data_IF_218425464867
#
_entry.id   IF_218425464867
#
_cell.length_a   1.000
_cell.length_b   1.000
_cell.length_c   1.000
_cell.angle_alpha   90.00
_cell.angle_beta   90.00
_cell.angle_gamma   90.00
#
_symmetry.space_group_name_H-M   'P 1'
#
loop_
_entity.id
_entity.type
_entity.pdbx_description
1 polymer ?
#
# COMPACT_ATOMS: atom_id res chain seq x y z
N UNK A 1 -3.88 -11.12 24.12
CA UNK A 1 -3.49 -12.22 22.66
C UNK A 1 -3.00 -13.67 23.73
N UNK A 2 -3.68 -14.46 24.61
CA UNK A 2 -3.19 -15.44 25.64
C UNK A 2 -2.89 -16.22 24.93
N UNK A 3 -3.23 -16.88 23.62
CA UNK A 3 -3.64 -18.14 23.04
C UNK A 3 -4.15 -18.46 21.91
N UNK A 4 -3.15 -19.18 20.84
CA UNK A 4 -3.92 -19.20 19.47
C UNK A 4 -3.00 -21.06 19.06
N UNK A 5 -4.12 -21.52 18.71
CA UNK A 5 -4.15 -23.28 18.42
C UNK A 5 -5.43 -23.11 17.44
N UNK A 6 -4.08 -24.31 16.52
CA UNK A 6 -5.40 -24.76 15.47
C UNK A 6 -5.74 -25.97 16.00
N UNK A 7 -7.69 -25.77 15.58
CA UNK A 7 -7.99 -27.04 16.21
C UNK A 7 -8.77 -27.70 15.20
N UNK A 8 -9.19 -29.04 14.54
CA UNK A 8 -9.99 -29.55 14.11
C UNK A 8 -11.66 -29.39 14.89
N UNK A 9 -12.41 -29.03 13.83
CA UNK A 9 -13.87 -28.98 14.71
C UNK A 9 -14.31 -30.25 14.64
N UNK A 10 -14.82 -31.06 15.83
CA UNK A 10 -15.89 -32.09 15.56
C UNK A 10 -17.85 -31.57 15.65
N UNK A 11 -17.96 -32.19 15.22
CA UNK A 11 -19.41 -32.24 14.57
C UNK A 11 -20.30 -31.41 16.20
N UNK A 12 -19.75 -32.24 17.43
CA UNK A 12 -20.21 -31.62 18.07
C UNK A 12 -20.12 -30.52 18.79
N UNK A 13 -18.67 -30.48 18.79
CA UNK A 13 -18.34 -28.43 19.05
C UNK A 13 -18.61 -27.63 18.05
N UNK A 14 -19.22 -27.76 16.76
CA UNK A 14 -19.53 -27.02 15.55
C UNK A 14 -21.03 -26.84 16.40
N UNK A 15 -21.81 -27.65 16.38
CA UNK A 15 -23.09 -27.35 17.54
C UNK A 15 -23.22 -26.52 18.33
N UNK A 16 -22.31 -26.94 19.32
CA UNK A 16 -22.44 -26.16 20.55
C UNK A 16 -21.77 -24.59 20.47
N UNK A 17 -20.86 -24.39 19.72
CA UNK A 17 -20.63 -23.03 19.06
C UNK A 17 -21.47 -22.34 18.33
N UNK A 18 -23.15 -23.06 17.37
CA UNK A 18 -23.39 -22.54 16.61
C UNK A 18 -24.62 -22.21 17.37
N UNK A 19 -25.08 -23.11 18.62
CA UNK A 19 -26.28 -22.96 19.45
C UNK A 19 -25.93 -21.44 20.15
N UNK A 20 -24.28 -21.67 20.92
CA UNK A 20 -24.08 -20.48 21.73
C UNK A 20 -24.44 -18.68 20.69
N UNK A 21 -24.41 -18.95 19.81
CA UNK A 21 -24.64 -17.89 18.86
C UNK A 21 -25.85 -17.51 18.66
N UNK A 22 -27.08 -18.14 18.81
CA UNK A 22 -28.35 -17.51 18.97
C UNK A 22 -28.68 -17.53 17.63
N UNK A 23 -27.68 -18.45 16.52
CA UNK A 23 -28.57 -18.19 15.03
C UNK A 23 -29.08 -19.42 14.52
N UNK A 24 -29.98 -19.72 13.28
CA UNK A 24 -30.73 -20.59 12.93
C UNK A 24 -29.86 -21.89 12.22
N UNK A 25 -29.68 -22.94 12.98
CA UNK A 25 -28.78 -23.81 12.75
C UNK A 25 -28.83 -24.20 11.02
N UNK A 26 -28.34 -23.83 9.94
CA UNK A 26 -28.18 -23.82 8.50
C UNK A 26 -26.94 -24.86 8.89
N UNK A 27 -27.30 -26.30 8.18
CA UNK A 27 -26.37 -27.53 7.56
C UNK A 27 -25.07 -26.83 6.89
N UNK A 28 -25.43 -25.64 5.94
CA UNK A 28 -24.36 -25.23 5.18
C UNK A 28 -23.19 -24.44 6.15
N UNK A 29 -23.67 -23.99 6.85
CA UNK A 29 -22.74 -23.07 8.14
C UNK A 29 -21.94 -24.58 8.96
N UNK A 30 -22.67 -26.08 9.08
CA UNK A 30 -22.05 -26.75 9.65
C UNK A 30 -21.19 -27.57 9.08
N UNK A 31 -21.82 -27.92 7.58
CA UNK A 31 -20.15 -28.26 6.90
C UNK A 31 -19.11 -27.00 6.47
N UNK A 32 -19.55 -25.93 6.25
CA UNK A 32 -18.04 -25.11 6.30
C UNK A 32 -16.97 -24.83 7.29
N UNK A 33 -17.67 -25.08 8.50
CA UNK A 33 -16.85 -25.27 9.89
C UNK A 33 -16.04 -26.53 9.96
N UNK A 34 -16.60 -27.65 9.25
CA UNK A 34 -15.72 -28.65 9.17
C UNK A 34 -15.55 -29.05 7.89
N UNK A 35 -15.21 -28.52 6.86
CA UNK A 35 -14.43 -28.37 6.04
C UNK A 35 -12.80 -28.45 6.30
N UNK A 36 -12.23 -27.79 6.88
CA UNK A 36 -11.41 -27.06 7.44
C UNK A 36 -10.68 -27.29 8.92
N UNK A 37 -9.53 -27.27 9.30
CA UNK A 37 -9.04 -27.01 10.51
C UNK A 37 -9.28 -25.23 10.73
N UNK A 38 -9.94 -25.07 12.16
CA UNK A 38 -10.33 -23.70 12.04
C UNK A 38 -9.28 -23.13 13.27
N UNK A 39 -9.10 -22.06 13.63
CA UNK A 39 -7.76 -21.43 14.56
C UNK A 39 -8.83 -20.56 15.55
N UNK A 40 -8.66 -21.19 16.72
CA UNK A 40 -8.98 -20.82 18.03
C UNK A 40 -8.18 -19.72 17.99
N UNK A 41 -8.62 -18.62 18.94
CA UNK A 41 -8.12 -17.69 19.39
C UNK A 41 -8.14 -17.47 20.66
N UNK A 42 -7.62 -17.42 21.99
CA UNK A 42 -8.19 -16.96 23.15
C UNK A 42 -8.07 -15.45 23.34
N UNK A 43 -8.66 -14.44 23.66
CA UNK A 43 -8.51 -13.42 23.96
C UNK A 43 -9.01 -13.11 25.90
N UNK A 44 -8.13 -13.12 26.78
CA UNK A 44 -8.25 -12.02 27.79
C UNK A 44 -8.93 -10.80 27.32
N UNK A 45 -10.15 -10.89 27.27
CA UNK A 45 -10.79 -9.09 27.99
C UNK A 45 -10.06 -8.79 29.15
N UNK A 46 -10.02 -8.01 28.76
CA UNK A 46 -9.80 -7.12 30.66
C UNK A 46 -11.27 -6.76 31.33
N UNK A 47 -11.32 -7.04 32.34
CA UNK A 47 -12.83 -6.20 33.07
C UNK A 47 -12.92 -4.95 32.44
N UNK A 48 -11.55 -4.62 32.68
CA UNK A 48 -12.08 -2.68 32.40
C UNK A 48 -12.74 -2.40 31.10
N UNK A 49 -12.91 -2.95 29.76
CA UNK A 49 -13.48 -2.71 28.52
C UNK A 49 -14.76 -2.70 28.81
N UNK A 50 -15.08 -3.78 29.46
CA UNK A 50 -16.90 -3.83 30.10
C UNK A 50 -17.49 -2.50 30.47
N UNK A 51 -16.64 -2.14 31.45
CA UNK A 51 -17.34 -0.88 32.49
C UNK A 51 -17.37 -0.25 31.52
N UNK A 52 -16.20 0.67 30.48
CA UNK A 52 -16.14 1.20 29.40
C UNK A 52 -17.62 1.61 28.75
N UNK A 53 -17.78 0.23 28.12
CA UNK A 53 -18.75 0.43 26.84
C UNK A 53 -20.37 0.47 27.69
N UNK A 54 -20.49 -0.19 28.84
CA UNK A 54 -21.58 0.43 29.61
C UNK A 54 -21.74 1.93 30.02
N UNK A 55 -20.69 2.46 30.90
CA UNK A 55 -20.77 3.92 31.08
C UNK A 55 -20.72 4.68 29.32
N UNK A 56 -20.77 4.57 28.54
CA UNK A 56 -20.96 5.37 27.51
C UNK A 56 -22.83 5.10 26.83
N UNK A 57 -22.72 3.69 26.78
CA UNK A 57 -24.09 3.66 26.87
C UNK A 57 -25.11 4.10 27.63
N UNK A 58 -24.73 3.91 28.63
CA UNK A 58 -25.79 5.21 29.75
C UNK A 58 -25.76 6.27 29.54
N UNK A 59 -24.73 6.95 29.45
CA UNK A 59 -24.03 8.72 28.61
C UNK A 59 -25.14 8.96 27.58
N UNK A 60 -24.99 7.71 26.55
CA UNK A 60 -25.53 7.90 25.17
C UNK A 60 -27.72 8.17 25.62
N UNK A 61 -28.01 7.01 26.49
CA UNK A 61 -29.38 7.02 27.14
C UNK A 61 -29.72 8.41 27.66
N UNK A 62 -29.49 8.81 28.91
CA UNK A 62 -29.59 10.36 29.62
C UNK A 62 -29.57 11.32 28.71
N UNK A 63 -28.48 11.31 26.91
CA UNK A 63 -28.77 12.44 26.38
C UNK A 63 -29.55 12.15 25.36
N UNK A 64 -30.47 10.58 25.37
CA UNK A 64 -31.31 10.98 24.35
C UNK A 64 -32.93 11.34 25.30
N UNK A 65 -32.67 10.91 26.32
CA UNK A 65 -33.81 11.35 27.34
C UNK A 65 -34.24 12.74 27.57
N UNK A 66 -32.68 13.63 27.84
CA UNK A 66 -32.96 15.03 28.30
C UNK A 66 -33.12 15.72 26.71
N UNK A 67 -32.98 15.16 25.53
CA UNK A 67 -33.22 15.50 23.82
C UNK A 67 -34.62 15.63 23.85
N UNK A 68 -35.59 14.21 24.41
CA UNK A 68 -36.77 14.22 24.43
C UNK A 68 -37.55 15.40 25.17
N UNK A 69 -36.95 15.28 26.39
CA UNK A 69 -37.51 16.12 27.59
C UNK A 69 -37.96 17.53 27.14
N UNK A 70 -36.29 18.04 26.56
CA UNK A 70 -36.49 19.11 25.84
C UNK A 70 -37.47 19.99 24.48
N UNK A 71 -37.83 18.69 23.59
CA UNK A 71 -38.09 19.11 23.01
C UNK A 71 -40.09 19.27 23.35
N UNK A 72 -40.59 18.12 24.06
CA UNK A 72 -41.72 18.13 24.79
C UNK A 72 -41.59 19.58 25.60
N UNK A 73 -40.74 20.00 26.03
CA UNK A 73 -41.36 21.24 26.72
C UNK A 73 -40.87 22.63 25.90
N UNK A 74 -40.26 22.68 24.93
CA UNK A 74 -40.60 23.35 23.56
C UNK A 74 -41.86 23.68 23.08
N UNK A 75 -42.57 22.65 22.89
CA UNK A 75 -43.76 22.10 22.24
C UNK A 75 -44.85 22.95 23.39
N UNK A 76 -44.41 22.34 24.79
CA UNK A 76 -45.69 22.92 25.67
C UNK A 76 -45.20 24.55 25.68
N UNK A 77 -43.97 24.84 25.92
CA UNK A 77 -44.12 26.25 25.85
C UNK A 77 -44.59 27.21 24.59
N UNK A 78 -44.56 26.50 23.66
CA UNK A 78 -45.64 27.24 22.39
C UNK A 78 -47.06 27.22 22.28
N UNK A 79 -47.72 26.09 23.32
CA UNK A 79 -49.03 25.68 23.16
C UNK A 79 -49.45 26.43 24.60
N UNK A 80 -48.68 27.12 25.63
CA UNK A 80 -48.95 28.02 26.78
C UNK A 80 -48.98 29.61 26.06
N UNK A 81 -47.84 29.42 25.07
CA UNK A 81 -47.86 30.87 24.49
C UNK A 81 -49.41 31.05 23.58
N UNK A 82 -49.58 30.05 23.05
CA UNK A 82 -51.22 29.88 22.00
C UNK A 82 -51.91 30.19 22.36
N UNK A 83 -52.27 29.32 23.92
CA UNK A 83 -53.54 29.85 24.64
C UNK A 83 -53.50 30.94 25.58
N UNK A 84 -52.28 31.18 25.60
CA UNK A 84 -52.54 33.03 26.11
C UNK A 84 -52.66 34.23 25.15
N UNK A 85 -52.01 34.24 24.15
CA UNK A 85 -52.59 34.85 23.04
C UNK A 85 -54.87 34.94 22.74
N UNK A 86 -54.61 33.38 22.74
CA UNK A 86 -56.59 33.32 22.96
C UNK A 86 -57.06 33.92 23.64
N UNK A 87 -56.46 34.10 25.09
CA UNK A 87 -57.23 34.34 26.47
C UNK A 87 -57.25 36.51 26.15
N UNK A 88 -55.98 36.33 25.84
CA UNK A 88 -55.71 37.95 25.79
C UNK A 88 -56.57 38.76 24.29
N UNK A 89 -56.94 38.21 23.66
CA UNK A 89 -57.74 37.90 22.08
C UNK A 89 -59.44 37.86 22.95
N UNK A 90 -59.88 37.20 23.34
CA UNK A 90 -61.02 37.14 24.00
C UNK A 90 -61.13 38.55 25.67
N UNK A 91 -60.18 38.89 26.26
CA UNK A 91 -60.57 40.02 26.66
C UNK A 91 -60.72 41.02 26.13
N UNK A 92 -60.09 40.97 25.32
CA UNK A 92 -59.88 42.77 24.06
C UNK A 92 -61.23 42.62 23.22
N UNK A 93 -61.48 41.30 22.51
CA UNK A 93 -63.17 41.69 22.28
C UNK A 93 -63.97 42.13 23.34
N UNK A 94 -64.04 41.70 24.77
CA UNK A 94 -64.99 41.78 25.72
C UNK A 94 -64.68 43.23 25.76
N UNK A 95 -63.70 44.20 26.00
CA UNK A 95 -63.37 45.79 26.34
C UNK A 95 -63.71 46.53 25.13
N UNK A 96 -64.01 46.16 24.20
CA UNK A 96 -64.51 46.93 23.10
C UNK A 96 -63.19 47.64 22.21
N UNK A 97 -61.92 47.27 22.40
CA UNK A 97 -61.09 47.89 21.85
C UNK A 97 -60.43 47.34 20.74
N UNK A 98 -60.83 47.69 19.30
CA UNK A 98 -60.67 47.06 18.02
C UNK A 98 -59.05 47.34 17.74
N UNK A 99 -58.54 48.63 18.04
CA UNK A 99 -57.08 49.30 17.41
C UNK A 99 -55.92 48.24 18.25
N UNK A 100 -55.98 47.54 19.32
CA UNK A 100 -55.25 46.37 20.43
C UNK A 100 -55.55 45.48 19.75
N UNK A 101 -56.57 44.86 19.04
CA UNK A 101 -57.02 44.03 18.48
C UNK A 101 -55.85 43.44 17.08
N UNK A 102 -55.83 44.55 15.93
CA UNK A 102 -55.05 44.75 15.23
C UNK A 102 -53.36 43.89 14.84
N UNK A 103 -52.57 44.72 16.11
CA UNK A 103 -50.91 44.59 17.09
C UNK A 103 -51.37 43.08 16.72
N UNK A 104 -51.89 42.86 17.78
CA UNK A 104 -51.94 41.55 18.23
C UNK A 104 -51.77 40.03 17.11
N UNK A 105 -52.40 40.46 16.04
CA UNK A 105 -52.10 39.89 14.73
C UNK A 105 -51.53 39.72 13.84
N UNK A 106 -50.40 41.02 13.99
CA UNK A 106 -49.47 41.10 13.83
C UNK A 106 -47.98 40.86 13.97
N UNK A 107 -48.29 40.05 15.15
CA UNK A 107 -47.06 39.34 15.84
C UNK A 107 -47.19 38.21 15.60
N UNK A 108 -46.10 37.50 14.39
CA UNK A 108 -46.21 36.59 13.96
C UNK A 108 -45.74 35.22 15.05
N UNK A 109 -46.52 34.10 14.82
CA UNK A 109 -46.84 32.93 15.71
C UNK A 109 -45.61 32.18 15.72
N UNK A 110 -44.59 32.42 15.18
CA UNK A 110 -42.96 32.26 14.66
C UNK A 110 -41.60 32.41 15.54
N UNK A 111 -42.10 33.88 16.29
CA UNK A 111 -40.77 33.93 17.15
C UNK A 111 -40.61 32.73 18.04
N UNK A 112 -40.14 31.89 17.36
CA UNK A 112 -38.90 30.74 18.05
C UNK A 112 -38.26 31.08 19.25
N UNK A 113 -39.13 30.10 20.13
CA UNK A 113 -38.66 30.28 21.53
C UNK A 113 -37.07 29.68 21.65
N UNK A 114 -36.44 30.54 22.03
CA UNK A 114 -35.02 30.42 22.27
C UNK A 114 -34.34 29.37 23.45
N UNK A 115 -34.89 28.21 23.37
CA UNK A 115 -34.16 27.70 23.90
C UNK A 115 -33.36 26.62 23.82
N UNK A 116 -32.32 27.11 24.11
CA UNK A 116 -30.90 26.43 23.76
C UNK A 116 -30.88 24.69 24.11
N UNK A 117 -30.84 24.04 23.19
CA UNK A 117 -30.65 22.36 23.34
C UNK A 117 -29.06 22.37 23.32
N UNK A 118 -28.71 21.76 24.58
CA UNK A 118 -27.33 21.20 24.90
C UNK A 118 -27.27 20.13 24.15
N UNK A 119 -26.07 20.46 22.91
CA UNK A 119 -25.60 19.27 22.16
C UNK A 119 -24.09 18.32 22.77
N UNK A 120 -23.78 18.96 23.92
CA UNK A 120 -22.97 17.87 24.49
C UNK A 120 -22.93 17.91 26.29
N UNK A 121 -23.78 16.97 26.64
CA UNK A 121 -23.06 17.29 27.86
C UNK A 121 -21.76 17.34 28.45
N UNK A 122 -21.25 18.24 29.53
CA UNK A 122 -20.10 18.89 29.95
C UNK A 122 -20.07 17.39 30.68
N UNK A 123 -18.20 17.26 30.62
CA UNK A 123 -17.80 16.04 31.34
C UNK A 123 -17.88 16.43 33.08
N UNK A 124 -18.23 17.19 33.51
CA UNK A 124 -18.32 17.87 34.56
C UNK A 124 -19.04 17.06 35.68
N UNK A 125 -19.98 16.25 35.38
CA UNK A 125 -21.11 15.96 36.25
C UNK A 125 -20.49 14.66 36.58
N UNK A 126 -19.54 13.79 36.36
CA UNK A 126 -19.31 12.48 36.53
C UNK A 126 -19.28 11.91 37.93
N UNK A 127 -19.93 12.42 38.78
CA UNK A 127 -19.29 12.30 39.96
C UNK A 127 -20.88 11.71 40.92
N UNK A 128 -21.71 11.40 40.37
CA UNK A 128 -23.51 11.12 40.73
C UNK A 128 -23.85 10.12 39.83
N UNK A 129 -23.59 9.15 40.05
CA UNK A 129 -24.57 7.51 40.04
C UNK A 129 -23.63 6.29 39.87
N UNK A 130 -22.93 5.89 41.45
CA UNK A 130 -22.44 4.85 41.67
C UNK A 130 -23.16 4.23 42.82
N UNK A 131 -24.98 4.01 42.31
CA UNK A 131 -25.36 2.77 43.09
C UNK A 131 -27.06 2.34 42.48
N UNK A 132 -26.33 1.42 41.57
CA UNK A 132 -27.75 -0.26 41.59
C UNK A 132 -27.18 -0.92 40.74
N UNK A 133 -25.68 -1.71 41.03
CA UNK A 133 -25.44 -2.79 40.36
C UNK A 133 -26.99 -3.71 40.36
N UNK A 134 -27.69 -4.30 39.50
CA UNK A 134 -28.59 -5.31 39.76
C UNK A 134 -28.22 -6.75 39.82
N UNK A 135 -27.90 -6.90 41.40
CA UNK A 135 -27.13 -8.01 41.82
C UNK A 135 -27.73 -9.37 41.09
N UNK A 136 -29.15 -9.70 40.30
CA UNK A 136 -29.23 -10.85 39.53
C UNK A 136 -28.57 -10.86 38.06
N UNK A 137 -27.71 -10.05 37.46
CA UNK A 137 -26.82 -10.32 36.56
C UNK A 137 -26.02 -11.33 36.74
N UNK A 138 -26.69 -12.64 35.96
CA UNK A 138 -25.99 -13.71 35.84
C UNK A 138 -24.49 -13.72 35.64
N UNK A 139 -23.66 -13.64 36.01
CA UNK A 139 -22.05 -13.70 35.95
C UNK A 139 -21.86 -15.42 35.93
N UNK A 140 -21.37 -15.75 34.59
CA UNK A 140 -21.26 -17.91 34.32
C UNK A 140 -19.84 -17.60 35.87
N UNK A 141 -19.75 -18.65 36.12
CA UNK A 141 -18.70 -18.78 37.06
C UNK A 141 -17.13 -19.12 36.87
N UNK A 142 -16.32 -17.94 36.77
CA UNK A 142 -14.81 -17.86 36.59
C UNK A 142 -14.63 -19.26 35.81
N UNK A 143 -13.98 -19.66 34.75
CA UNK A 143 -13.36 -21.00 33.99
C UNK A 143 -14.74 -21.56 33.23
N UNK A 144 -15.96 -20.83 32.75
CA UNK A 144 -16.60 -21.28 32.02
C UNK A 144 -16.52 -20.51 30.61
N UNK A 145 -15.47 -21.11 29.77
CA UNK A 145 -15.35 -20.70 28.35
C UNK A 145 -16.37 -21.19 27.72
N UNK A 146 -16.71 -20.37 27.18
CA UNK A 146 -18.50 -20.13 26.01
C UNK A 146 -17.57 -19.85 24.60
N UNK A 147 -18.02 -20.64 24.15
CA UNK A 147 -17.06 -20.52 22.62
C UNK A 147 -17.51 -19.52 21.72
N UNK A 148 -17.62 -18.34 22.00
CA UNK A 148 -18.45 -17.20 21.17
C UNK A 148 -18.26 -17.09 19.99
N UNK A 149 -18.74 -16.08 18.95
CA UNK A 149 -17.96 -15.76 17.84
C UNK A 149 -17.94 -14.12 18.35
N UNK A 150 -16.66 -13.96 18.17
CA UNK A 150 -16.37 -12.47 18.49
C UNK A 150 -16.98 -11.63 17.19
N UNK A 151 -18.36 -10.67 16.88
CA UNK A 151 -18.11 -10.25 15.66
C UNK A 151 -17.85 -8.53 16.32
N UNK A 152 -16.79 -7.84 16.25
CA UNK A 152 -16.41 -6.47 16.35
C UNK A 152 -17.44 -5.33 15.82
N UNK A 153 -17.73 -4.88 16.98
CA UNK A 153 -18.92 -3.71 16.70
C UNK A 153 -19.19 -2.67 15.33
N UNK A 154 -17.56 -2.21 15.93
CA UNK A 154 -16.79 -0.71 14.66
C UNK A 154 -16.54 -1.99 13.66
N UNK A 155 -16.65 -1.03 12.44
CA UNK A 155 -16.52 -1.86 11.10
C UNK A 155 -14.55 -1.23 10.69
N UNK A 156 -14.04 -0.21 11.81
CA UNK A 156 -12.66 -0.57 11.77
C UNK A 156 -12.10 -1.29 12.41
N UNK A 157 -12.26 -1.84 13.29
CA UNK A 157 -12.49 -3.21 14.06
C UNK A 157 -12.33 -4.11 13.30
N UNK A 158 -13.19 -4.57 12.57
CA UNK A 158 -13.46 -5.37 11.67
C UNK A 158 -12.54 -5.44 10.47
N UNK A 159 -12.24 -4.22 9.67
CA UNK A 159 -11.28 -4.28 8.74
C UNK A 159 -9.52 -4.35 9.62
N UNK A 160 -9.81 -3.58 10.95
CA UNK A 160 -8.35 -4.42 11.35
C UNK A 160 -8.28 -5.79 11.98
N UNK A 161 -9.51 -6.33 12.32
CA UNK A 161 -9.57 -7.97 12.49
C UNK A 161 -9.34 -8.89 11.33
N UNK A 162 -9.85 -8.32 9.87
CA UNK A 162 -9.49 -9.01 9.04
C UNK A 162 -7.78 -9.01 8.21
N UNK A 163 -7.53 -7.44 8.93
CA UNK A 163 -5.94 -7.76 8.30
C UNK A 163 -5.07 -8.30 9.26
N UNK A 164 -5.39 -8.47 10.39
CA UNK A 164 -4.40 -9.13 11.44
C UNK A 164 -4.77 -11.13 11.36
N UNK A 165 -6.26 -10.96 11.16
CA UNK A 165 -6.26 -12.66 11.19
C UNK A 165 -6.43 -13.31 9.26
N UNK A 166 -6.65 -12.52 8.50
CA UNK A 166 -6.29 -12.62 7.01
C UNK A 166 -5.28 -11.88 5.86
N UNK A 167 -3.75 -11.92 6.29
CA UNK A 167 -3.39 -10.74 5.37
C UNK A 167 -3.15 -11.24 4.14
N UNK A 168 -3.57 -12.03 3.95
CA UNK A 168 -3.11 -12.43 2.33
C UNK A 168 -4.49 -12.24 1.69
N UNK A 169 -5.27 -12.32 1.82
CA UNK A 169 -7.14 -11.68 1.78
C UNK A 169 -6.94 -10.42 1.28
N UNK A 170 -6.96 -9.54 2.24
CA UNK A 170 -6.87 -8.36 2.61
C UNK A 170 -5.27 -7.72 1.80
N UNK A 171 -4.03 -8.03 1.58
CA UNK A 171 -3.22 -7.61 0.60
C UNK A 171 -3.47 -8.15 -0.57
N UNK A 172 -4.61 -8.72 -1.42
CA UNK A 172 -5.35 -8.88 -2.72
C UNK A 172 -6.35 -8.01 -3.17
N UNK A 173 -6.98 -7.32 -1.86
CA UNK A 173 -8.08 -6.57 -2.01
C UNK A 173 -8.32 -5.28 -1.78
N UNK A 174 -7.00 -4.79 -0.34
CA UNK A 174 -6.67 -3.55 -0.35
C UNK A 174 -5.53 -3.67 -1.14
N UNK A 175 -5.99 -2.27 -1.93
CA UNK A 175 -4.53 -1.66 -2.56
C UNK A 175 -3.68 -0.70 -1.06
N UNK A 176 -2.59 -1.45 -1.48
CA UNK A 176 -1.90 -0.40 -0.04
C UNK A 176 -2.02 0.94 -0.45
N UNK A 177 -2.07 1.99 0.94
CA UNK A 177 -2.49 3.12 0.49
C UNK A 177 -0.83 3.62 -0.20
N UNK A 178 -1.31 4.24 -1.05
CA UNK A 178 -0.29 4.62 -2.05
C UNK A 178 1.13 5.34 -1.33
N UNK A 179 2.05 4.96 -1.50
CA UNK A 179 2.74 5.18 -1.05
C UNK A 179 3.45 6.81 -1.53
N UNK A 180 3.39 7.78 -0.32
CA UNK A 180 3.81 8.91 -0.56
C UNK A 180 5.10 9.50 -0.67
N UNK A 181 5.63 9.35 -1.80
CA UNK A 181 6.75 9.20 -1.77
C UNK A 181 7.13 10.76 -1.64
N UNK A 182 8.05 11.53 -0.66
CA UNK A 182 8.24 12.66 -0.29
C UNK A 182 8.16 13.48 -1.76
N UNK A 183 7.75 15.13 -1.36
CA UNK A 183 8.22 15.71 -2.71
C UNK A 183 9.46 16.27 -3.23
N UNK A 184 9.71 15.46 -4.51
CA UNK A 184 11.39 15.58 -4.81
C UNK A 184 11.52 16.44 -6.28
N UNK A 185 12.80 16.75 -6.78
CA UNK A 185 13.10 17.01 -8.26
C UNK A 185 14.06 16.29 -8.49
N UNK A 186 14.19 16.10 -9.74
CA UNK A 186 15.10 15.46 -10.79
C UNK A 186 16.68 16.85 -10.93
N UNK A 187 17.43 16.12 -10.50
CA UNK A 187 18.92 16.71 -10.73
C UNK A 187 19.66 15.93 -11.86
N UNK A 188 19.99 16.27 -12.88
CA UNK A 188 20.67 15.28 -14.06
C UNK A 188 22.23 16.36 -13.71
N UNK A 189 23.27 15.36 -14.34
CA UNK A 189 25.05 15.89 -14.72
C UNK A 189 25.26 15.05 -16.06
N UNK A 190 26.71 16.06 -16.39
CA UNK A 190 27.27 14.92 -17.15
C UNK A 190 28.21 14.25 -16.44
N UNK A 191 28.36 12.52 -17.38
CA UNK A 191 29.19 11.46 -16.49
C UNK A 191 30.60 11.94 -15.86
N UNK A 192 30.95 13.48 -16.74
CA UNK A 192 32.53 13.92 -16.31
C UNK A 192 32.31 14.37 -14.90
N UNK A 193 31.33 15.12 -14.75
CA UNK A 193 31.27 15.89 -12.85
C UNK A 193 30.66 14.33 -11.70
N UNK A 194 30.50 13.30 -12.10
CA UNK A 194 30.29 11.95 -11.72
C UNK A 194 30.56 12.22 -9.84
N UNK A 195 31.84 12.24 -10.01
CA UNK A 195 32.80 12.22 -8.58
C UNK A 195 32.60 13.43 -8.03
N UNK A 196 32.31 14.50 -8.69
CA UNK A 196 32.01 15.85 -7.42
C UNK A 196 30.15 15.37 -7.10
N UNK A 197 29.71 14.93 -7.89
CA UNK A 197 27.93 14.93 -7.36
C UNK A 197 27.98 13.94 -6.46
N UNK A 198 28.87 12.66 -6.95
CA UNK A 198 28.33 11.19 -5.66
C UNK A 198 29.49 11.77 -4.12
N UNK A 199 30.44 12.68 -4.41
CA UNK A 199 31.18 13.46 -3.07
C UNK A 199 30.08 14.65 -2.33
N UNK A 200 29.60 15.23 -2.87
CA UNK A 200 28.08 16.17 -2.10
C UNK A 200 27.71 15.43 -1.54
N UNK A 201 27.11 14.32 -2.66
CA UNK A 201 25.70 13.53 -1.89
C UNK A 201 26.46 12.52 -1.11
N UNK A 202 27.55 12.32 -0.62
CA UNK A 202 27.83 11.61 0.15
C UNK A 202 27.11 11.41 1.74
N UNK A 203 27.32 13.05 1.82
CA UNK A 203 26.69 13.63 3.39
C UNK A 203 24.94 14.13 3.57
N UNK A 204 24.62 14.11 2.05
CA UNK A 204 23.16 13.75 2.79
C UNK A 204 22.42 12.61 1.58
N UNK A 205 23.14 11.63 1.93
CA UNK A 205 22.11 10.19 1.45
C UNK A 205 20.97 9.95 2.16
N UNK A 206 20.18 10.79 2.60
CA UNK A 206 18.63 10.67 3.07
C UNK A 206 17.98 11.21 2.03
N UNK A 207 18.98 12.15 1.61
CA UNK A 207 17.49 13.51 0.73
C UNK A 207 17.44 12.78 -0.62
N UNK A 208 18.61 11.44 -0.74
CA UNK A 208 18.66 10.84 -2.41
C UNK A 208 17.35 9.49 -2.01
N UNK A 209 16.83 9.57 -3.02
CA UNK A 209 15.72 8.41 -3.01
C UNK A 209 16.15 7.67 -3.82
N UNK A 210 16.86 8.18 -5.26
CA UNK A 210 17.12 7.20 -6.28
C UNK A 210 18.03 7.77 -7.59
N UNK A 211 19.55 6.82 -7.49
CA UNK A 211 20.34 7.22 -8.69
C UNK A 211 20.25 6.70 -10.06
N UNK A 212 20.51 6.81 -11.17
CA UNK A 212 20.20 6.24 -12.44
C UNK A 212 21.06 7.06 -13.49
N UNK A 213 22.03 6.13 -14.70
CA UNK A 213 22.41 6.61 -15.25
C UNK A 213 21.86 6.18 -16.72
N UNK A 214 21.19 7.58 -17.47
CA UNK A 214 20.62 7.62 -18.72
C UNK A 214 21.43 8.05 -20.00
N UNK A 215 21.06 7.44 -21.06
CA UNK A 215 21.42 7.72 -22.33
C UNK A 215 20.68 8.85 -23.21
N UNK A 216 21.44 10.15 -22.56
CA UNK A 216 20.59 10.80 -23.74
C UNK A 216 20.93 12.55 -23.05
N UNK A 217 20.10 13.50 -23.65
CA UNK A 217 19.96 14.70 -23.64
C UNK A 217 19.54 15.12 -22.45
N UNK A 218 18.32 15.27 -22.50
CA UNK A 218 17.24 15.78 -21.72
C UNK A 218 15.85 14.82 -22.01
N UNK A 219 14.90 15.06 -20.96
CA UNK A 219 13.70 14.00 -20.74
C UNK A 219 12.82 14.58 -21.70
N UNK A 220 12.76 16.01 -21.86
CA UNK A 220 11.69 16.17 -22.29
C UNK A 220 11.44 16.33 -23.72
N UNK A 221 12.74 16.17 -24.21
CA UNK A 221 12.99 16.02 -25.77
C UNK A 221 12.41 14.73 -26.78
N UNK A 222 12.59 13.73 -26.28
CA UNK A 222 12.26 12.31 -26.55
C UNK A 222 11.65 11.54 -26.38
N UNK A 223 10.38 12.17 -25.60
CA UNK A 223 9.23 10.87 -25.79
C UNK A 223 8.53 10.69 -26.68
N UNK A 224 8.64 11.36 -28.08
CA UNK A 224 8.31 10.79 -29.78
C UNK A 224 9.08 9.99 -29.61
N UNK A 225 9.59 9.99 -29.68
CA UNK A 225 11.21 8.89 -30.58
C UNK A 225 11.22 7.81 -29.85
N UNK A 226 10.83 6.95 -28.66
CA UNK A 226 10.70 5.85 -28.10
C UNK A 226 9.37 5.01 -27.87
N UNK A 227 8.33 6.01 -28.45
CA UNK A 227 7.06 4.98 -28.91
C UNK A 227 6.83 4.61 -29.97
N UNK A 228 7.95 4.78 -30.82
CA UNK A 228 7.42 3.79 -32.61
C UNK A 228 8.41 3.12 -32.70
N UNK A 229 9.25 2.13 -31.91
CA UNK A 229 9.65 1.17 -32.13
C UNK A 229 9.52 -0.71 -31.04
N UNK A 230 7.72 -0.43 -31.71
CA UNK A 230 7.47 -1.73 -31.20
C UNK A 230 7.40 -2.79 -32.57
N UNK A 231 9.01 -3.39 -32.43
CA UNK A 231 9.17 -4.02 -33.32
C UNK A 231 8.88 -5.57 -33.56
N UNK A 232 7.53 -5.99 -33.93
CA UNK A 232 7.32 -6.71 -34.02
C UNK A 232 7.56 -8.38 -34.90
N UNK A 233 7.61 -9.52 -34.38
CA UNK A 233 7.94 -10.68 -35.28
C UNK A 233 6.85 -11.15 -35.70
N UNK A 234 6.33 -11.71 -36.94
CA UNK A 234 5.59 -12.04 -37.32
C UNK A 234 6.36 -13.40 -37.53
N UNK A 235 6.24 -14.77 -36.89
CA UNK A 235 6.09 -15.97 -37.44
C UNK A 235 5.61 -17.05 -36.64
N UNK A 236 4.52 -17.59 -37.46
CA UNK A 236 4.04 -19.36 -36.89
C UNK A 236 5.05 -20.12 -36.32
N UNK A 237 4.73 -21.17 -35.63
CA UNK A 237 4.84 -22.56 -36.21
C UNK A 237 3.53 -23.05 -34.93
N UNK A 238 3.11 -23.94 -35.24
CA UNK A 238 2.84 -25.04 -35.37
C UNK A 238 2.64 -26.33 -33.89
N UNK A 239 1.36 -26.66 -33.63
CA UNK A 239 1.61 -27.77 -32.33
C UNK A 239 2.21 -29.27 -33.01
N UNK A 240 2.64 -30.16 -32.40
CA UNK A 240 2.50 -31.37 -32.62
C UNK A 240 3.01 -32.12 -31.59
N UNK A 241 1.98 -33.05 -30.67
CA UNK A 241 2.40 -33.89 -29.57
C UNK A 241 3.62 -35.21 -29.85
N UNK A 242 4.11 -35.79 -28.77
CA UNK A 242 4.08 -36.95 -28.43
C UNK A 242 5.37 -37.50 -28.02
N UNK A 243 5.51 -38.02 -26.71
CA UNK A 243 5.37 -39.09 -26.05
C UNK A 243 6.87 -40.14 -26.02
N UNK A 244 7.43 -39.68 -24.71
CA UNK A 244 8.04 -41.57 -23.57
C UNK A 244 9.51 -41.91 -24.31
N UNK A 245 10.10 -42.51 -22.94
CA UNK A 245 10.90 -43.11 -22.54
C UNK A 245 12.51 -42.60 -22.46
N UNK A 246 13.53 -42.92 -22.50
CA UNK A 246 13.68 -43.84 -20.94
C UNK A 246 15.38 -44.34 -20.53
N UNK A 247 16.12 -44.45 -19.95
CA UNK A 247 17.51 -44.51 -19.62
C UNK A 247 18.85 -44.18 -20.72
N UNK A 248 20.03 -44.30 -20.49
CA UNK A 248 20.76 -45.07 -19.41
C UNK A 248 22.20 -44.31 -19.44
N UNK A 249 22.76 -43.75 -18.07
CA UNK A 249 23.93 -43.49 -18.07
C UNK A 249 25.21 -44.14 -18.31
N UNK A 250 25.81 -43.81 -19.37
CA UNK A 250 27.19 -44.07 -19.53
C UNK A 250 28.30 -42.78 -20.35
N UNK A 251 29.39 -42.64 -19.86
CA UNK A 251 29.97 -41.58 -20.46
C UNK A 251 30.89 -42.09 -22.12
N UNK A 252 30.74 -41.62 -23.02
CA UNK A 252 31.26 -41.64 -24.54
C UNK A 252 32.74 -41.59 -24.51
N UNK A 253 33.55 -42.01 -25.15
CA UNK A 253 35.21 -42.04 -25.65
C UNK A 253 34.81 -40.91 -26.55
N UNK A 254 35.68 -40.01 -26.79
CA UNK A 254 35.87 -39.29 -28.00
C UNK A 254 36.35 -39.87 -28.97
N UNK A 255 35.68 -39.78 -30.43
CA UNK A 255 36.32 -40.21 -31.55
C UNK A 255 37.04 -38.81 -32.40
N UNK A 256 38.11 -39.25 -32.77
CA UNK A 256 38.91 -38.27 -33.71
C UNK A 256 38.03 -37.27 -34.42
N UNK A 257 38.61 -36.51 -34.72
CA UNK A 257 37.55 -35.30 -36.02
C UNK A 257 37.83 -36.17 -37.36
N UNK A 258 36.89 -36.11 -37.50
CA UNK A 258 36.33 -35.70 -39.28
C UNK A 258 34.57 -35.87 -39.23
N UNK A 259 33.93 -35.17 -39.27
CA UNK A 259 32.49 -34.85 -40.22
C UNK A 259 31.85 -34.13 -38.75
N UNK A 260 31.46 -33.13 -39.39
CA UNK A 260 30.25 -32.02 -38.06
C UNK A 260 29.29 -31.69 -39.40
N UNK A 261 27.95 -31.78 -39.07
CA UNK A 261 27.13 -31.55 -40.08
C UNK A 261 26.18 -30.34 -39.08
N UNK A 262 25.28 -29.56 -39.41
CA UNK A 262 24.94 -28.09 -38.93
C UNK A 262 23.86 -28.37 -37.74
N UNK A 263 23.45 -29.65 -37.54
CA UNK A 263 22.22 -30.08 -36.01
C UNK A 263 23.28 -30.55 -34.98
N UNK A 264 24.67 -30.80 -34.95
CA UNK A 264 25.87 -30.59 -33.93
C UNK A 264 25.93 -29.61 -33.21
N UNK A 265 26.08 -28.24 -33.67
CA UNK A 265 25.75 -26.69 -33.16
C UNK A 265 25.11 -26.49 -32.46
N UNK A 266 23.50 -26.42 -32.61
CA UNK A 266 22.02 -26.64 -31.83
C UNK A 266 22.71 -27.33 -30.53
N UNK A 267 22.99 -28.45 -30.75
CA UNK A 267 22.86 -29.46 -29.08
C UNK A 267 24.23 -28.55 -28.34
N UNK A 268 24.87 -28.26 -29.06
CA UNK A 268 26.28 -27.69 -28.19
C UNK A 268 25.80 -26.56 -27.33
N UNK A 269 24.61 -25.60 -28.35
CA UNK A 269 24.81 -24.28 -27.67
C UNK A 269 23.50 -24.34 -26.05
N UNK A 270 22.95 -25.64 -26.43
CA UNK A 270 22.08 -26.11 -25.37
C UNK A 270 22.59 -26.60 -24.18
N UNK A 271 23.78 -27.14 -24.10
CA UNK A 271 24.86 -27.22 -23.12
C UNK A 271 25.47 -26.92 -22.98
N UNK A 272 25.49 -25.40 -23.38
CA UNK A 272 26.41 -24.11 -23.33
C UNK A 272 25.39 -23.50 -21.91
N UNK A 273 24.38 -23.09 -21.84
CA UNK A 273 23.85 -22.70 -21.41
C UNK A 273 23.03 -23.13 -20.09
N UNK A 274 23.63 -24.61 -19.66
CA UNK A 274 23.32 -25.20 -18.54
C UNK A 274 24.92 -25.46 -17.82
N UNK A 275 25.82 -25.18 -18.25
CA UNK A 275 27.19 -24.64 -17.79
C UNK A 275 27.20 -23.92 -16.74
N UNK A 276 27.74 -24.64 -14.92
CA UNK A 276 27.62 -23.56 -14.06
C UNK A 276 29.21 -23.34 -13.66
N UNK A 277 30.12 -23.38 -14.27
CA UNK A 277 31.18 -23.55 -14.48
C UNK A 277 31.98 -22.31 -15.36
N UNK A 278 32.45 -21.18 -14.83
CA UNK A 278 32.71 -19.80 -15.54
C UNK A 278 34.19 -20.06 -16.12
N UNK A 279 35.16 -20.84 -15.69
CA UNK A 279 36.61 -21.25 -16.57
C UNK A 279 36.23 -22.04 -17.66
N UNK A 280 35.04 -23.12 -17.19
CA UNK A 280 34.66 -23.78 -19.01
C UNK A 280 34.04 -22.44 -19.74
N UNK A 281 33.05 -21.96 -19.22
CA UNK A 281 32.33 -20.50 -20.22
C UNK A 281 34.22 -19.58 -21.01
N UNK A 282 34.85 -19.52 -20.22
CA UNK A 282 36.38 -18.64 -20.29
C UNK A 282 37.32 -19.53 -21.62
N UNK A 283 36.98 -20.83 -21.16
CA UNK A 283 38.02 -21.74 -22.34
C UNK A 283 37.35 -21.83 -23.55
N UNK A 284 35.93 -21.45 -23.35
CA UNK A 284 35.15 -21.95 -24.87
C UNK A 284 35.04 -20.81 -25.45
N UNK A 285 34.86 -19.71 -25.05
CA UNK A 285 35.06 -18.47 -25.62
C UNK A 285 37.28 -18.26 -26.17
N UNK A 286 38.07 -18.52 -25.26
CA UNK A 286 39.02 -18.81 -26.25
C UNK A 286 39.33 -19.55 -27.25
N UNK A 287 38.90 -20.58 -26.99
CA UNK A 287 38.80 -21.28 -28.66
C UNK A 287 37.80 -21.04 -30.01
N UNK A 288 36.84 -20.28 -29.38
CA UNK A 288 36.06 -19.75 -30.77
C UNK A 288 37.12 -18.79 -30.77
N UNK A 289 37.47 -17.83 -30.65
CA UNK A 289 38.57 -17.09 -30.99
C UNK A 289 39.80 -17.06 -31.42
N UNK A 290 40.13 -18.22 -31.32
CA UNK A 290 41.58 -19.06 -32.02
C UNK A 290 40.89 -19.56 -33.17
N UNK A 291 39.74 -20.20 -33.02
CA UNK A 291 39.28 -20.98 -34.36
C UNK A 291 38.56 -20.00 -35.58
N UNK A 292 38.42 -18.84 -35.21
CA UNK A 292 37.86 -17.95 -35.76
C UNK A 292 38.98 -17.16 -36.71
N UNK A 293 39.79 -16.63 -35.94
CA UNK A 293 40.72 -15.80 -36.61
C UNK A 293 41.00 -14.30 -36.50
N UNK A 294 39.91 -13.91 -35.24
CA UNK A 294 38.98 -12.90 -35.02
C UNK A 294 39.74 -12.25 -34.08
N UNK A 295 40.34 -11.00 -33.71
CA UNK A 295 41.20 -10.05 -32.63
C UNK A 295 39.90 -9.90 -31.96
N UNK A 296 39.56 -10.54 -30.82
CA UNK A 296 37.96 -9.93 -30.10
C UNK A 296 39.36 -9.23 -28.73
N UNK A 297 38.90 -8.19 -28.40
CA UNK A 297 39.21 -7.54 -27.09
C UNK A 297 38.61 -7.78 -26.13
N UNK A 298 38.38 -8.86 -25.02
CA UNK A 298 37.20 -8.79 -23.82
C UNK A 298 37.81 -7.83 -23.06
N UNK A 299 36.68 -6.82 -22.67
CA UNK A 299 36.69 -5.78 -21.98
C UNK A 299 34.93 -6.39 -21.09
N UNK A 300 35.41 -6.73 -19.33
CA UNK A 300 34.77 -6.83 -18.87
C UNK A 300 34.33 -5.57 -17.69
N UNK A 301 33.18 -5.06 -18.07
CA UNK A 301 32.31 -3.93 -18.02
C UNK A 301 32.13 -3.90 -16.24
N UNK A 302 31.68 -4.95 -15.78
CA UNK A 302 30.77 -4.87 -14.32
C UNK A 302 30.80 -5.91 -13.74
N UNK A 303 31.32 -5.61 -12.58
CA UNK A 303 31.30 -6.33 -11.49
C UNK A 303 30.20 -6.06 -10.36
N UNK A 304 29.00 -6.44 -10.22
CA UNK A 304 28.05 -5.96 -8.89
C UNK A 304 28.12 -7.23 -7.89
N UNK A 305 28.59 -6.59 -6.95
CA UNK A 305 28.95 -7.66 -5.75
C UNK A 305 27.51 -8.85 -5.09
N UNK A 306 26.63 -7.74 -5.21
CA UNK A 306 25.00 -8.14 -4.56
C UNK A 306 24.32 -9.04 -5.03
N UNK A 307 24.47 -9.21 -6.37
CA UNK A 307 23.71 -10.13 -7.68
C UNK A 307 24.03 -11.58 -8.33
N UNK A 308 25.34 -11.41 -8.01
CA UNK A 308 25.79 -13.05 -8.39
C UNK A 308 25.96 -12.89 -10.03
N UNK A 309 25.73 -12.12 -10.84
CA UNK A 309 25.26 -12.12 -12.20
C UNK A 309 26.95 -11.51 -12.73
N UNK A 310 27.44 -11.83 -13.37
CA UNK A 310 28.33 -10.75 -14.72
C UNK A 310 27.13 -11.05 -15.94
N UNK A 311 27.71 -9.89 -16.79
CA UNK A 311 27.40 -9.67 -18.14
C UNK A 311 28.38 -9.30 -18.87
N UNK A 312 28.58 -10.11 -20.21
CA UNK A 312 29.89 -10.36 -20.98
C UNK A 312 29.11 -9.57 -22.25
N UNK A 313 29.50 -8.60 -22.36
CA UNK A 313 29.19 -7.87 -23.91
C UNK A 313 30.27 -8.07 -25.29
N UNK A 314 30.24 -8.85 -25.57
CA UNK A 314 31.15 -9.11 -26.73
C UNK A 314 30.98 -8.08 -27.88
N UNK A 315 31.93 -7.74 -28.77
CA UNK A 315 31.68 -6.57 -29.81
C UNK A 315 32.56 -7.28 -30.75
N UNK A 316 32.21 -7.11 -32.04
CA UNK A 316 33.26 -7.33 -33.06
C UNK A 316 34.26 -6.46 -33.14
N UNK A 317 35.58 -6.55 -33.33
CA UNK A 317 36.62 -5.51 -33.97
C UNK A 317 36.47 -5.42 -35.23
N UNK A 318 35.69 -4.23 -36.04
CA UNK A 318 35.69 -3.65 -37.13
C UNK A 318 36.53 -3.03 -37.04
N UNK A 319 38.00 -3.23 -37.31
CA UNK A 319 38.99 -1.83 -38.09
C UNK A 319 37.88 -0.82 -38.96
N UNK A 320 37.64 0.25 -38.34
CA UNK A 320 37.50 1.20 -39.01
C UNK A 320 38.32 2.38 -38.49
N UNK A 321 38.49 3.49 -39.12
CA UNK A 321 39.34 4.58 -38.74
C UNK A 321 38.18 5.36 -38.24
N UNK A 322 38.94 5.73 -36.85
CA UNK A 322 37.29 6.56 -35.59
C UNK A 322 37.65 7.77 -36.41
N UNK A 323 36.71 8.55 -36.85
CA UNK A 323 35.93 10.36 -37.42
C UNK A 323 36.68 10.73 -35.64
N UNK A 324 37.45 11.65 -35.88
CA UNK A 324 37.65 12.40 -34.43
C UNK A 324 36.46 13.34 -34.14
N UNK A 325 35.28 13.42 -35.31
CA UNK A 325 34.33 13.46 -34.67
C UNK A 325 33.41 12.87 -34.13
N UNK A 326 33.40 11.71 -33.58
CA UNK A 326 32.71 10.69 -32.54
C UNK A 326 33.09 10.75 -31.42
N UNK A 327 32.44 11.61 -30.58
CA UNK A 327 32.09 11.66 -29.58
C UNK A 327 32.45 10.70 -28.82
N UNK A 328 33.01 10.36 -27.47
CA UNK A 328 33.09 9.24 -26.78
C UNK A 328 31.68 8.58 -26.38
N UNK A 329 31.44 7.35 -26.77
CA UNK A 329 30.33 6.75 -26.08
C UNK A 329 29.72 7.35 -24.64
N UNK A 330 30.61 7.83 -23.76
CA UNK A 330 30.13 8.08 -22.25
C UNK A 330 29.87 9.89 -22.20
N UNK A 331 30.08 10.47 -23.44
CA UNK A 331 29.54 12.11 -23.57
C UNK A 331 28.20 11.64 -24.06
N UNK A 332 27.15 11.06 -23.89
CA UNK A 332 26.00 10.48 -24.22
C UNK A 332 25.31 10.24 -22.61
N UNK A 333 25.89 9.61 -21.90
CA UNK A 333 25.38 9.34 -20.70
C UNK A 333 25.64 10.58 -19.80
N UNK A 334 24.26 10.43 -18.91
CA UNK A 334 23.83 11.45 -17.88
C UNK A 334 23.70 10.70 -16.73
N UNK A 335 23.92 11.00 -15.33
CA UNK A 335 23.72 10.80 -14.42
C UNK A 335 22.58 11.30 -13.78
N UNK A 336 21.63 11.08 -13.24
CA UNK A 336 19.89 11.86 -13.01
C UNK A 336 20.06 10.98 -11.29
N UNK A 337 19.52 11.83 -10.70
CA UNK A 337 19.63 11.98 -8.74
C UNK A 337 18.11 12.15 -8.75
N UNK A 338 16.96 11.91 -8.05
CA UNK A 338 15.72 12.04 -7.73
C UNK A 338 16.13 12.27 -6.22
N UNK A 339 15.89 13.68 -5.90
CA UNK A 339 16.65 14.53 -4.29
C UNK A 339 14.91 14.98 -4.12
N UNK A 340 14.77 14.39 -2.80
CA UNK A 340 13.77 14.95 -1.73
C UNK A 340 13.96 16.62 -1.32
N UNK A 341 13.01 17.02 -1.50
CA UNK A 341 12.49 18.73 -0.75
C UNK A 341 12.50 18.49 0.40
N UNK A 342 12.34 17.99 0.80
CA UNK A 342 12.38 17.74 2.25
C UNK A 342 13.65 19.03 3.03
N UNK A 343 14.58 18.73 2.33
CA UNK A 343 16.00 19.29 2.59
C UNK A 343 16.76 20.08 1.68
N UNK A 344 16.78 21.06 2.14
CA UNK A 344 17.19 21.94 0.72
C UNK A 344 18.70 22.10 0.52
N UNK A 345 19.15 21.55 1.68
CA UNK A 345 20.43 21.71 1.73
C UNK A 345 21.38 20.04 0.26
N UNK A 346 21.20 19.36 0.38
CA UNK A 346 21.63 18.23 -0.37
C UNK A 346 21.11 18.98 -1.97
N UNK A 347 20.19 19.74 -2.51
CA UNK A 347 19.60 20.36 -3.58
C UNK A 347 20.43 21.44 -3.54
N UNK A 348 20.88 22.32 -3.00
CA UNK A 348 21.79 23.58 -3.19
C UNK A 348 23.22 22.99 -3.58
N UNK A 349 23.94 22.23 -2.93
CA UNK A 349 25.27 21.51 -2.76
C UNK A 349 25.29 20.75 -4.43
N UNK A 350 24.58 20.57 -4.99
CA UNK A 350 24.05 19.83 -6.58
C UNK A 350 23.95 21.02 -7.04
N UNK A 351 23.55 21.83 -6.76
CA UNK A 351 23.04 23.34 -7.70
C UNK A 351 24.78 23.78 -8.02
N UNK A 352 25.23 23.72 -7.33
CA UNK A 352 26.60 24.50 -6.83
C UNK A 352 27.77 23.65 -7.83
N UNK A 353 27.21 22.24 -8.30
CA UNK A 353 28.44 21.88 -9.17
C UNK A 353 28.05 21.91 -10.63
N UNK A 354 27.22 22.65 -10.84
CA UNK A 354 26.01 23.61 -12.15
C UNK A 354 25.66 21.47 -12.82
N UNK A 355 24.94 21.51 -12.43
CA UNK A 355 23.87 20.60 -13.17
C UNK A 355 23.53 21.09 -14.79
N UNK A 356 23.20 20.04 -15.30
CA UNK A 356 22.85 20.11 -16.81
C UNK A 356 21.37 20.12 -16.50
N UNK A 357 20.28 19.82 -15.72
CA UNK A 357 19.52 19.85 -15.74
C UNK A 357 18.55 19.72 -14.33
N UNK A 358 17.56 20.20 -13.92
CA UNK A 358 16.97 20.85 -12.52
C UNK A 358 16.20 20.98 -12.80
N UNK A 359 14.85 20.05 -12.20
CA UNK A 359 13.53 19.91 -12.17
C UNK A 359 13.29 21.28 -11.57
N UNK A 360 11.57 22.26 -12.17
CA UNK A 360 11.93 23.65 -12.13
C UNK A 360 10.55 23.40 -10.73
N UNK A 361 9.77 22.51 -10.29
CA UNK A 361 9.16 22.54 -8.84
C UNK A 361 9.21 21.12 -9.01
N UNK A 362 8.55 20.49 -7.43
CA UNK A 362 8.10 19.37 -7.43
C UNK A 362 6.96 18.58 -8.10
N UNK A 363 5.81 19.30 -8.72
CA UNK A 363 5.23 18.61 -9.78
C UNK A 363 5.77 18.32 -10.76
N UNK A 364 6.63 19.27 -11.65
CA UNK A 364 7.40 18.55 -12.53
C UNK A 364 8.12 17.96 -12.32
N UNK A 365 8.86 17.85 -11.42
CA UNK A 365 9.69 16.68 -10.71
C UNK A 365 9.57 15.87 -10.55
N UNK A 366 8.31 15.26 -9.97
CA UNK A 366 7.58 14.00 -9.84
C UNK A 366 7.01 13.44 -11.11
N UNK A 367 6.52 14.44 -12.60
CA UNK A 367 6.18 13.48 -13.66
C UNK A 367 8.10 13.55 -14.56
N UNK A 368 8.56 14.23 -13.90
CA UNK A 368 9.98 13.50 -15.07
C UNK A 368 10.13 12.57 -13.91
N UNK A 369 10.16 12.29 -12.67
CA UNK A 369 10.93 11.09 -12.36
C UNK A 369 10.19 9.82 -12.78
N UNK A 370 8.82 10.10 -12.57
CA UNK A 370 7.60 9.21 -13.28
C UNK A 370 8.14 8.46 -14.97
N UNK A 371 8.90 9.29 -15.63
CA UNK A 371 9.36 9.11 -17.13
C UNK A 371 10.81 8.49 -17.23
N UNK A 372 11.61 8.69 -15.99
CA UNK A 372 12.77 8.25 -15.98
C UNK A 372 13.08 6.96 -15.48
N UNK A 373 12.25 7.13 -14.41
CA UNK A 373 12.51 6.00 -13.18
C UNK A 373 11.30 4.33 -12.76
N UNK A 374 10.78 3.70 -13.40
CA UNK A 374 9.98 2.84 -14.18
C UNK A 374 9.69 3.08 -13.06
N UNK A 375 7.71 2.99 -13.28
CA UNK A 375 6.44 3.19 -12.70
C UNK A 375 6.09 2.36 -11.22
N UNK A 376 6.74 0.85 -11.37
CA UNK A 376 7.37 0.66 -9.41
C UNK A 376 8.13 0.77 -8.74
N UNK A 377 8.72 1.88 -8.73
CA UNK A 377 9.72 2.91 -8.18
C UNK A 377 8.81 2.82 -6.83
N UNK A 378 7.85 3.72 -6.82
CA UNK A 378 6.96 4.00 -5.37
C UNK A 378 6.82 2.97 -4.60
N UNK A 379 6.63 1.38 -5.52
CA UNK A 379 6.20 0.31 -4.71
C UNK A 379 7.10 -0.02 -3.77
N UNK A 380 8.62 -0.51 -4.08
CA UNK A 380 9.73 -0.32 -3.63
C UNK A 380 10.54 0.12 -2.35
N UNK A 381 10.22 1.28 -2.07
CA UNK A 381 11.05 1.96 -1.52
C UNK A 381 10.54 1.25 0.10
N UNK A 382 11.34 0.64 0.59
CA UNK A 382 12.00 0.35 1.98
C UNK A 382 11.00 1.66 3.31
N UNK A 383 9.76 0.95 3.54
CA UNK A 383 9.29 1.96 4.90
C UNK A 383 10.69 1.76 5.86
N UNK A 384 11.54 3.00 6.25
CA UNK A 384 12.08 3.53 7.50
C UNK A 384 10.74 3.91 7.88
N UNK A 385 9.84 2.86 9.13
CA UNK A 385 9.54 3.07 9.90
C UNK A 385 10.14 4.06 11.01
N UNK A 386 9.90 5.72 10.63
CA UNK A 386 10.50 6.56 11.50
C UNK A 386 9.31 6.61 12.72
N UNK A 387 9.89 5.29 13.85
CA UNK A 387 9.67 5.05 14.84
C UNK A 387 10.57 6.64 15.92
N UNK A 388 10.21 7.63 15.73
CA UNK A 388 11.00 7.91 16.60
C UNK A 388 11.17 7.35 17.92
N UNK A 389 11.73 7.12 18.22
CA UNK A 389 12.66 6.32 19.72
C UNK A 389 12.22 7.85 20.43
N UNK A 390 11.45 7.10 21.81
CA UNK A 390 11.17 8.21 22.63
C UNK A 390 13.06 8.49 23.30
#
# INVERSE_FOLDING_TARGET
>A
MVGREEIQLTKEMAYDVLYAGDAALNEASLHMLLSAPALAICFRLLDTDKHFEEVVEKRTRRLSEMQRLARQAIDEAIQAKRAAKELQKIQLLKSGNLSALENLKQELDDDGVDIVVPEALSDLEEEIDSESEDENEYFPPANLLIPGFYAPPNDVAKTNGLAILFPKIVLEKVTPEPEFLPPHVLVMFEMEKRYKAIKAIYNHRREIIHIKIYPGTIPRRNWFTAISTHYRPTTRARVCSHNKKGLDRTPPRWPSADWWTPHTLENIMNNFQSSKSWDAKVAWAGYIAQKTGASWSLKVLEWRPWSGKAALVVSPGGGRTLDPSSTRPWDKLRLAFMVSVKSDLALLELVGIGPVYVSRDSTTGEDECAALFSVDYADNYPEYEDFEKP
#
